data_IF_561425711708
#
_entry.id   IF_561425711708
#
_cell.length_a   1.000
_cell.length_b   1.000
_cell.length_c   1.000
_cell.angle_alpha   90.00
_cell.angle_beta   90.00
_cell.angle_gamma   90.00
#
_symmetry.space_group_name_H-M   'P 1'
#
loop_
_entity.id
_entity.type
_entity.pdbx_description
1 polymer ?
#
# COMPACT_ATOMS: atom_id res chain seq x y z
N UNK A 1 -27.25 -31.00 -10.13
CA UNK A 1 -27.01 -29.84 -10.19
C UNK A 1 -25.09 -29.58 -10.52
N UNK A 2 -24.60 -29.17 -11.58
CA UNK A 2 -23.00 -29.13 -11.45
C UNK A 2 -22.65 -27.98 -10.07
N UNK A 3 -22.52 -28.26 -8.98
CA UNK A 3 -21.05 -27.21 -8.37
C UNK A 3 -20.09 -26.69 -8.80
N UNK A 4 -19.95 -25.30 -9.46
CA UNK A 4 -19.54 -24.77 -10.04
C UNK A 4 -18.62 -24.17 -8.72
N UNK A 5 -17.01 -24.40 -8.98
CA UNK A 5 -16.18 -24.05 -7.85
C UNK A 5 -16.14 -22.91 -7.99
N UNK A 6 -17.02 -22.05 -6.82
CA UNK A 6 -16.35 -21.02 -6.49
C UNK A 6 -15.10 -20.25 -6.33
N UNK A 7 -15.04 -19.64 -8.16
CA UNK A 7 -13.87 -19.18 -8.00
C UNK A 7 -13.97 -18.03 -6.71
N UNK A 8 -13.17 -18.56 -5.68
CA UNK A 8 -12.67 -17.50 -4.70
C UNK A 8 -11.59 -16.65 -5.35
N UNK A 9 -11.70 -15.90 -6.14
CA UNK A 9 -10.80 -14.68 -6.19
C UNK A 9 -9.93 -14.50 -4.37
N UNK A 10 -8.95 -14.52 -4.88
CA UNK A 10 -8.17 -13.94 -3.40
C UNK A 10 -8.82 -13.19 -2.94
N UNK A 11 -8.67 -13.08 -1.56
CA UNK A 11 -9.53 -11.63 -0.63
C UNK A 11 -8.51 -11.10 -0.92
N UNK A 12 -8.97 -9.41 -1.17
CA UNK A 12 -8.09 -8.56 -1.65
C UNK A 12 -7.23 -8.10 -0.43
N UNK A 13 -6.38 -8.16 0.13
CA UNK A 13 -5.87 -8.30 1.25
C UNK A 13 -5.11 -6.65 1.06
N UNK A 14 -5.05 -5.56 2.06
CA UNK A 14 -4.89 -4.30 1.65
C UNK A 14 -3.88 -3.94 3.22
N UNK A 15 -2.58 -3.66 3.10
CA UNK A 15 -2.18 -3.31 4.34
C UNK A 15 -2.29 -2.24 4.55
N UNK A 16 -2.77 -1.30 5.81
CA UNK A 16 -2.86 0.29 6.04
C UNK A 16 -2.28 0.45 7.14
N UNK A 17 -1.31 1.43 7.25
CA UNK A 17 -1.09 1.83 8.35
C UNK A 17 -0.73 3.68 8.17
N UNK A 18 -1.02 4.30 9.46
CA UNK A 18 -0.51 5.67 8.97
C UNK A 18 1.13 5.98 9.98
N UNK A 19 2.16 7.02 9.27
CA UNK A 19 3.57 7.80 9.44
C UNK A 19 3.41 7.70 11.22
N UNK A 20 4.82 7.66 12.01
CA UNK A 20 5.09 7.61 13.27
C UNK A 20 4.67 9.29 13.55
N UNK A 21 4.74 9.96 12.84
CA UNK A 21 4.53 11.09 13.07
C UNK A 21 3.25 11.91 13.16
N UNK A 22 2.45 10.80 13.04
CA UNK A 22 0.74 11.20 12.35
C UNK A 22 -0.01 10.49 13.51
N UNK A 23 -1.00 11.34 14.31
CA UNK A 23 -2.01 10.67 15.15
C UNK A 23 -3.69 11.02 14.65
N UNK A 24 -3.73 11.32 13.49
CA UNK A 24 -5.08 11.29 12.46
C UNK A 24 -5.62 10.53 12.27
N UNK A 25 -6.21 9.44 13.63
CA UNK A 25 -6.68 8.12 13.08
C UNK A 25 -8.12 7.97 12.21
N UNK A 26 -8.42 9.34 12.28
CA UNK A 26 -9.72 9.49 11.18
C UNK A 26 -10.05 8.77 9.91
N UNK A 27 -8.89 10.18 9.48
CA UNK A 27 -8.70 9.54 7.97
C UNK A 27 -8.51 8.33 7.53
N UNK A 28 -7.64 7.45 8.07
CA UNK A 28 -7.47 6.59 8.30
C UNK A 28 -8.60 5.45 8.27
N UNK A 29 -9.00 5.35 9.35
CA UNK A 29 -10.48 4.70 9.70
C UNK A 29 -11.26 5.16 8.72
N UNK A 30 -11.56 6.14 8.47
CA UNK A 30 -12.45 6.35 6.84
C UNK A 30 -11.89 5.69 6.02
N UNK A 31 -10.54 5.63 5.43
CA UNK A 31 -9.94 4.82 4.32
C UNK A 31 -10.52 3.36 4.25
N UNK A 32 -10.08 2.98 5.42
CA UNK A 32 -10.24 1.68 6.31
C UNK A 32 -11.56 1.11 5.44
N UNK A 33 -12.55 2.38 5.86
CA UNK A 33 -14.56 2.10 5.95
C UNK A 33 -14.19 1.47 4.45
N UNK A 34 -14.00 2.96 3.69
CA UNK A 34 -14.52 2.76 2.27
C UNK A 34 -13.94 1.51 1.62
N UNK A 35 -12.24 1.38 2.01
CA UNK A 35 -12.07 0.37 1.10
C UNK A 35 -12.79 -1.55 1.38
N UNK A 36 -13.16 -1.04 2.47
CA UNK A 36 -13.72 -2.79 3.31
C UNK A 36 -15.27 -2.23 2.49
N UNK A 37 -15.84 -1.44 2.42
CA UNK A 37 -17.43 -1.14 1.62
C UNK A 37 -17.08 -1.41 0.71
N UNK A 38 -16.22 -1.53 -0.24
CA UNK A 38 -15.68 -2.04 -0.90
C UNK A 38 -15.85 -3.25 -1.68
N UNK A 39 -15.31 -4.32 -0.55
CA UNK A 39 -14.83 -5.40 -0.75
C UNK A 39 -13.32 -6.01 0.14
N UNK A 40 -12.87 -5.14 -0.04
CA UNK A 40 -11.32 -5.69 0.08
C UNK A 40 -11.37 -5.88 1.67
N UNK A 41 -9.69 -6.52 1.95
CA UNK A 41 -9.49 -6.91 3.12
C UNK A 41 -8.66 -5.87 4.22
N UNK A 42 -9.11 -4.75 4.71
CA UNK A 42 -7.97 -3.84 5.78
C UNK A 42 -7.27 -4.59 6.44
N UNK A 43 -6.13 -4.49 6.46
CA UNK A 43 -5.42 -4.98 7.87
C UNK A 43 -4.64 -3.46 8.29
N UNK A 44 -5.30 -3.06 9.13
CA UNK A 44 -5.29 -1.63 9.31
C UNK A 44 -4.02 -1.80 10.84
N UNK A 45 -3.02 -1.36 10.68
CA UNK A 45 -1.65 -1.43 11.64
C UNK A 45 -1.68 -0.14 12.64
N UNK A 46 -2.59 0.87 12.44
CA UNK A 46 -3.51 1.66 13.09
C UNK A 46 -2.11 2.98 12.99
N UNK A 47 -1.72 3.84 13.61
CA UNK A 47 -1.02 5.02 13.74
C UNK A 47 0.13 4.55 14.33
N UNK A 48 0.63 5.37 13.80
CA UNK A 48 2.41 5.44 14.52
C UNK A 48 3.59 4.49 14.06
N UNK A 49 2.75 4.01 12.55
CA UNK A 49 3.40 2.54 12.17
C UNK A 49 4.53 2.66 11.47
N UNK A 50 5.91 1.97 12.25
CA UNK A 50 7.33 1.75 11.60
C UNK A 50 7.62 1.02 10.56
N UNK A 51 8.56 1.02 9.33
CA UNK A 51 8.76 0.12 8.59
C UNK A 51 8.69 -1.44 8.76
N UNK A 52 8.98 -1.69 9.85
CA UNK A 52 9.21 -3.47 10.54
C UNK A 52 8.36 -3.93 10.68
N UNK A 53 7.27 -2.67 11.41
CA UNK A 53 5.70 -3.29 11.32
C UNK A 53 4.90 -3.93 10.02
N UNK A 54 5.34 -2.64 9.12
CA UNK A 54 4.64 -2.99 7.62
C UNK A 54 5.30 -4.27 7.19
N UNK A 55 6.67 -4.75 7.43
CA UNK A 55 7.03 -5.53 6.68
C UNK A 55 6.97 -7.19 7.58
N UNK A 56 7.05 -6.59 8.76
CA UNK A 56 6.12 -7.94 9.55
C UNK A 56 4.50 -7.78 9.02
N UNK A 57 3.56 -7.03 9.02
CA UNK A 57 2.89 -7.63 8.09
C UNK A 57 2.21 -7.89 6.93
N UNK A 58 3.11 -7.36 5.79
CA UNK A 58 3.40 -8.19 5.00
C UNK A 58 4.33 -9.65 4.67
N UNK A 59 4.54 -9.86 6.08
CA UNK A 59 5.35 -11.34 5.89
C UNK A 59 3.75 -12.05 6.83
N UNK A 60 3.27 -11.85 7.50
CA UNK A 60 1.91 -12.27 7.79
C UNK A 60 0.97 -12.22 6.70
N UNK A 61 0.68 -11.62 5.94
CA UNK A 61 0.38 -11.34 4.85
C UNK A 61 0.66 -11.17 3.29
N UNK A 62 1.37 -12.30 3.30
CA UNK A 62 2.03 -12.71 2.00
C UNK A 62 1.05 -12.10 0.71
N UNK A 63 -0.15 -12.06 0.99
CA UNK A 63 -1.07 -11.77 -0.74
C UNK A 63 -1.37 -11.17 -0.71
N UNK A 64 -1.19 -9.85 0.22
CA UNK A 64 -1.52 -8.32 -0.04
C UNK A 64 -1.55 -7.86 -0.94
N UNK A 65 -2.18 -6.95 -1.94
CA UNK A 65 -2.41 -6.48 -3.14
C UNK A 65 -1.04 -5.34 -3.21
N UNK A 66 -1.34 -4.41 -1.83
CA UNK A 66 -0.75 -3.26 -1.73
C UNK A 66 -0.26 -2.88 -0.08
N UNK A 67 0.91 -2.13 0.10
CA UNK A 67 0.79 -1.33 1.63
C UNK A 67 0.47 -0.01 0.93
N UNK A 68 -0.28 0.79 1.74
CA UNK A 68 -0.74 1.83 1.65
C UNK A 68 -0.40 2.84 3.12
N UNK A 69 0.27 3.66 2.39
CA UNK A 69 1.12 4.57 3.75
C UNK A 69 0.50 5.81 4.05
N UNK A 70 -0.52 6.35 4.90
CA UNK A 70 -1.21 7.33 5.30
C UNK A 70 -0.21 8.64 5.86
N UNK A 71 0.69 9.84 5.37
CA UNK A 71 0.55 10.47 5.88
C UNK A 71 0.61 11.96 5.64
N UNK A 72 0.12 13.04 6.95
CA UNK A 72 -0.28 14.73 6.87
C UNK A 72 0.91 15.00 7.13
N UNK A 73 2.04 14.31 7.69
CA UNK A 73 3.36 15.98 8.51
C UNK A 73 4.27 15.79 7.84
N UNK A 74 4.33 15.71 6.61
CA UNK A 74 6.02 15.82 5.71
C UNK A 74 7.08 15.42 6.35
N UNK A 75 7.16 14.48 7.31
CA UNK A 75 8.14 13.96 8.10
C UNK A 75 7.99 12.09 7.35
N UNK A 76 7.34 11.97 6.35
CA UNK A 76 7.49 10.85 5.83
C UNK A 76 8.36 10.54 5.44
N UNK A 77 9.59 11.12 4.47
CA UNK A 77 11.28 10.38 4.33
C UNK A 77 11.82 10.34 5.89
N UNK A 78 12.03 10.75 6.96
CA UNK A 78 12.31 9.77 8.05
C UNK A 78 11.72 8.32 7.88
N UNK A 79 10.30 8.67 7.88
CA UNK A 79 9.72 7.08 8.91
C UNK A 79 9.63 6.22 7.86
N UNK A 80 9.68 6.49 6.63
CA UNK A 80 10.11 5.45 5.44
C UNK A 80 11.66 5.31 4.98
N UNK A 81 12.58 5.73 5.87
CA UNK A 81 13.87 4.98 6.19
C UNK A 81 14.34 3.81 5.89
N UNK A 82 14.84 3.34 4.98
CA UNK A 82 15.18 1.74 5.55
C UNK A 82 13.69 0.69 4.68
N UNK A 83 12.69 1.54 3.64
CA UNK A 83 11.85 1.00 3.09
C UNK A 83 12.73 -0.14 1.93
N UNK A 84 13.40 1.05 1.04
CA UNK A 84 14.14 0.58 0.61
C UNK A 84 15.07 -1.13 0.73
N UNK A 85 15.59 -0.92 2.06
CA UNK A 85 16.14 -2.08 2.55
C UNK A 85 15.19 -2.89 2.80
N UNK A 86 14.22 -3.01 3.15
CA UNK A 86 12.83 -4.07 3.37
C UNK A 86 12.82 -4.59 2.20
N UNK A 87 12.03 -3.61 0.98
CA UNK A 87 12.26 -4.38 0.03
C UNK A 87 13.13 -5.48 -1.06
N UNK A 88 14.31 -4.14 -0.68
CA UNK A 88 15.90 -5.65 -1.34
C UNK A 88 15.96 -6.93 -0.49
N UNK A 89 15.79 -6.57 0.93
CA UNK A 89 15.61 -7.85 1.42
C UNK A 89 14.45 -8.82 1.33
N UNK A 90 13.55 -8.76 0.47
CA UNK A 90 12.62 -9.55 0.16
C UNK A 90 11.47 -9.51 1.38
N UNK A 91 11.64 -8.85 2.45
CA UNK A 91 10.44 -8.61 3.68
C UNK A 91 9.54 -7.91 3.15
N UNK A 92 9.36 -7.17 2.00
CA UNK A 92 8.00 -6.03 1.42
C UNK A 92 7.81 -6.35 -0.28
N UNK A 93 7.68 -7.61 -0.34
CA UNK A 93 7.20 -7.87 -2.01
C UNK A 93 5.93 -6.98 -2.84
N UNK A 94 5.27 -6.84 -2.39
CA UNK A 94 3.72 -5.84 -3.09
C UNK A 94 4.33 -4.38 -2.79
N UNK A 95 3.51 -3.60 -4.25
CA UNK A 95 3.76 -2.17 -4.09
C UNK A 95 3.28 -1.20 -2.96
N UNK A 96 4.32 -0.01 -2.37
CA UNK A 96 3.92 0.63 -1.62
C UNK A 96 3.41 1.86 -2.25
N UNK A 97 2.62 2.15 -1.58
CA UNK A 97 1.42 3.45 -2.12
C UNK A 97 1.55 4.27 -0.76
N UNK A 98 1.91 5.40 -0.67
CA UNK A 98 1.86 6.48 -0.08
C UNK A 98 0.47 7.80 -0.54
N UNK A 99 0.02 7.77 0.80
CA UNK A 99 -1.70 8.52 0.17
C UNK A 99 -1.36 9.49 1.40
N UNK A 100 -1.91 10.71 1.14
CA UNK A 100 -2.15 11.72 2.27
C UNK A 100 -1.71 13.07 1.61
N UNK A 101 -2.10 14.49 2.74
CA UNK A 101 -2.02 15.62 2.03
C UNK A 101 -0.91 16.43 2.56
N UNK A 102 0.19 15.57 1.25
CA UNK A 102 1.36 16.11 1.71
C UNK A 102 1.76 17.62 2.08
N UNK A 103 0.59 18.69 1.27
CA UNK A 103 0.21 20.00 1.11
C UNK A 103 0.47 20.94 2.57
N UNK A 104 0.44 19.89 3.88
CA UNK A 104 0.88 20.52 5.06
C UNK A 104 2.41 20.61 5.73
N UNK A 105 2.74 22.13 4.96
CA UNK A 105 3.75 21.84 4.56
C UNK A 105 4.73 22.97 3.46
N UNK A 106 3.65 23.48 3.17
CA UNK A 106 4.05 25.06 2.31
C UNK A 106 4.79 25.22 0.98
N UNK A 107 5.34 24.24 0.23
CA UNK A 107 6.38 24.13 -0.49
C UNK A 107 5.94 22.70 -1.32
N UNK A 108 5.17 23.07 -2.46
CA UNK A 108 5.17 21.74 -3.48
C UNK A 108 6.86 21.48 -3.65
N UNK A 109 7.65 20.70 -3.03
CA UNK A 109 9.23 20.93 -3.61
C UNK A 109 9.04 19.30 -4.63
N UNK A 110 9.06 19.21 -5.74
CA UNK A 110 9.23 18.34 -6.35
C UNK A 110 9.94 17.00 -5.82
N UNK A 111 11.04 17.88 -4.82
CA UNK A 111 12.33 17.35 -4.43
C UNK A 111 11.77 16.17 -3.28
N UNK A 112 10.68 16.77 -2.81
CA UNK A 112 9.98 15.88 -1.83
C UNK A 112 9.49 14.39 -1.88
N UNK A 113 8.73 14.40 -2.96
CA UNK A 113 8.20 13.34 -4.13
C UNK A 113 9.37 12.23 -4.73
N UNK A 114 10.31 13.27 -5.17
CA UNK A 114 11.62 12.32 -5.90
C UNK A 114 12.24 11.38 -4.63
N UNK A 115 12.70 11.97 -3.33
CA UNK A 115 13.22 11.61 -2.29
C UNK A 115 11.94 10.26 -1.67
N UNK A 116 10.55 10.27 -1.84
CA UNK A 116 9.93 8.86 -1.71
C UNK A 116 10.20 8.07 -2.34
N UNK A 117 10.37 8.28 -3.60
CA UNK A 117 10.35 7.38 -4.98
C UNK A 117 11.66 6.57 -4.55
N UNK A 118 12.99 7.12 -4.52
CA UNK A 118 14.08 7.04 -4.02
C UNK A 118 14.03 5.88 -2.54
N UNK A 119 13.13 6.50 -1.87
CA UNK A 119 13.24 5.46 -0.68
C UNK A 119 12.58 4.69 -0.87
N UNK A 120 11.84 4.29 -2.20
CA UNK A 120 11.01 2.74 -2.36
C UNK A 120 9.65 2.68 -2.97
N UNK A 121 9.44 4.05 -2.41
CA UNK A 121 7.26 4.65 -2.97
C UNK A 121 7.34 4.08 -4.25
N UNK A 122 6.30 3.21 -4.59
CA UNK A 122 5.79 2.62 -5.50
C UNK A 122 4.55 3.89 -6.22
N UNK A 123 3.90 4.48 -5.66
CA UNK A 123 3.04 4.92 -5.92
C UNK A 123 2.70 6.06 -4.98
N UNK A 124 2.20 7.55 -5.25
CA UNK A 124 1.95 8.52 -4.50
C UNK A 124 0.77 8.81 -4.43
N UNK A 125 -0.45 9.07 -3.68
CA UNK A 125 -1.64 9.61 -3.87
C UNK A 125 -2.22 10.91 -2.92
N UNK A 126 -2.61 11.93 -4.18
CA UNK A 126 -2.79 12.90 -2.86
C UNK A 126 -4.60 12.91 -2.58
N UNK A 127 -5.30 12.15 -3.12
CA UNK A 127 -6.69 11.88 -3.00
C UNK A 127 -6.81 10.45 -2.60
N UNK A 128 -7.52 9.79 -1.83
CA UNK A 128 -8.10 8.44 -1.21
C UNK A 128 -8.70 7.75 -2.36
N UNK A 129 -10.02 8.47 -2.77
CA UNK A 129 -10.96 8.27 -3.95
C UNK A 129 -10.01 7.80 -4.89
N UNK A 130 -9.37 8.10 -5.61
CA UNK A 130 -8.13 7.49 -6.69
C UNK A 130 -7.48 5.95 -5.97
N UNK A 131 -7.45 5.72 -4.95
CA UNK A 131 -6.53 4.87 -4.17
C UNK A 131 -7.30 3.04 -4.57
N UNK A 132 -8.70 3.32 -4.33
CA UNK A 132 -9.71 1.92 -5.35
C UNK A 132 -8.93 1.70 -6.93
N UNK A 133 -8.93 2.61 -7.73
CA UNK A 133 -8.74 1.92 -9.03
C UNK A 133 -7.21 1.99 -9.38
N UNK A 134 -6.15 2.69 -8.23
CA UNK A 134 -4.71 2.21 -8.40
C UNK A 134 -4.88 0.85 -8.39
N UNK A 135 -5.77 0.46 -6.96
CA UNK A 135 -5.55 -1.44 -6.30
C UNK A 135 -6.09 -2.08 -7.68
N UNK A 136 -7.25 -1.67 -7.96
CA UNK A 136 -7.53 -2.47 -9.46
C UNK A 136 -6.51 -2.71 -10.79
N UNK A 137 -5.68 -1.57 -10.58
CA UNK A 137 -4.66 -1.34 -11.76
C UNK A 137 -3.76 -2.54 -11.70
N UNK A 138 -3.20 -2.29 -10.13
CA UNK A 138 -2.31 -3.05 -9.61
C UNK A 138 -2.43 -4.72 -9.70
N UNK A 139 -3.26 -4.81 -9.30
CA UNK A 139 -4.35 -6.35 -9.47
C UNK A 139 -4.12 -6.57 -10.61
N UNK A 140 -4.76 -6.39 -11.72
CA UNK A 140 -4.72 -6.68 -12.66
C UNK A 140 -3.03 -6.33 -13.96
N UNK A 141 -2.49 -5.27 -13.40
CA UNK A 141 -0.89 -5.61 -13.82
C UNK A 141 -0.34 -7.23 -13.04
N UNK A 142 -0.34 -7.51 -11.68
CA UNK A 142 -0.46 -8.76 -11.13
C UNK A 142 -0.62 -9.61 -12.00
N UNK A 143 -1.74 -9.60 -12.50
CA UNK A 143 -2.72 -11.13 -12.76
C UNK A 143 -1.77 -11.06 -14.33
N UNK A 144 -1.45 -10.13 -15.02
CA UNK A 144 -0.66 -10.43 -16.60
C UNK A 144 0.88 -10.95 -16.35
N UNK A 145 1.36 -10.27 -15.34
CA UNK A 145 2.59 -10.85 -15.10
C UNK A 145 2.45 -12.29 -14.82
N UNK A 146 1.51 -13.17 -13.95
CA UNK A 146 1.54 -14.02 -13.79
C UNK A 146 0.97 -15.27 -14.96
N UNK A 147 0.52 -14.69 -15.68
CA UNK A 147 -0.19 -15.24 -16.96
C UNK A 147 1.24 -15.09 -17.78
N UNK A 148 2.17 -14.16 -18.05
CA UNK A 148 2.95 -14.09 -18.80
C UNK A 148 4.17 -14.91 -18.38
N UNK A 149 4.01 -15.36 -17.21
CA UNK A 149 5.39 -16.48 -16.40
C UNK A 149 4.76 -17.71 -16.66
N UNK A 150 3.17 -18.15 -16.76
CA UNK A 150 2.83 -19.13 -16.67
C UNK A 150 3.18 -19.68 -18.44
N UNK A 151 3.10 -18.55 -19.38
CA UNK A 151 3.46 -19.00 -20.54
C UNK A 151 4.80 -19.18 -21.16
N UNK A 152 5.70 -18.46 -20.42
CA UNK A 152 7.16 -18.89 -20.73
C UNK A 152 7.65 -19.81 -20.15
N UNK A 153 6.85 -20.83 -19.45
CA UNK A 153 7.59 -22.38 -18.54
C UNK A 153 7.15 -23.49 -19.24
N UNK A 154 5.92 -23.33 -20.88
CA UNK A 154 5.32 -24.49 -20.99
C UNK A 154 5.86 -24.93 -22.69
#
# INVERSE_FOLDING_TARGET
>A
MRTMPHQESAPRTVILGVAASDSHAVANHLIAYSLRGLGYDVVNLGTCTSVDEFAEACAQHPDAEAVVIGSLNGHVHEDLRGLDRAKQAGRITCPVVVGGNLSVGSHKDDSSLDRLYAAGVDHILSDPAELPLLLDALRAARDRSAVASGMAAS
#
